data_IF_113325776039
#
_entry.id   IF_113325776039
#
_cell.length_a   1.000
_cell.length_b   1.000
_cell.length_c   1.000
_cell.angle_alpha   90.00
_cell.angle_beta   90.00
_cell.angle_gamma   90.00
#
_symmetry.space_group_name_H-M   'P 1'
#
loop_
_entity.id
_entity.type
_entity.pdbx_description
1 polymer ?
#
# COMPACT_ATOMS: atom_id res chain seq x y z
N UNK A 1 7.95 18.49 -11.27
CA UNK A 1 7.75 17.55 -10.17
C UNK A 1 7.55 16.38 -10.75
N UNK A 2 8.29 15.28 -10.32
CA UNK A 2 8.16 13.90 -10.70
C UNK A 2 6.11 13.66 -9.70
N UNK A 3 5.83 12.97 -10.57
CA UNK A 3 4.96 12.61 -9.65
C UNK A 3 3.40 13.73 -9.86
N UNK A 4 3.55 15.21 -9.86
CA UNK A 4 2.73 15.96 -9.88
C UNK A 4 1.33 15.81 -10.38
N UNK A 5 1.42 15.15 -11.42
CA UNK A 5 -0.10 15.02 -12.08
C UNK A 5 -0.53 13.83 -11.27
N UNK A 6 -0.19 13.41 -10.01
CA UNK A 6 -0.58 12.28 -9.54
C UNK A 6 -1.96 13.13 -7.97
N UNK A 7 -3.36 12.46 -7.64
CA UNK A 7 -3.79 12.93 -6.45
C UNK A 7 -3.27 11.97 -5.10
N UNK A 8 -3.08 12.60 -4.03
CA UNK A 8 -2.48 11.61 -2.81
C UNK A 8 -3.81 11.79 -1.87
N UNK A 9 -4.40 10.59 -1.50
CA UNK A 9 -5.67 10.20 -0.25
C UNK A 9 -6.61 11.88 -0.52
N UNK A 10 -7.15 11.95 -1.91
CA UNK A 10 -8.25 12.81 -1.86
C UNK A 10 -9.47 12.00 -2.73
N UNK A 11 -10.39 12.84 -2.87
CA UNK A 11 -11.87 12.22 -3.22
C UNK A 11 -12.25 11.19 -2.37
N UNK A 12 -12.55 10.04 -3.34
CA UNK A 12 -12.77 8.92 -2.62
C UNK A 12 -12.33 8.16 -1.11
N UNK A 13 -10.83 8.68 -0.88
CA UNK A 13 -9.95 8.20 0.25
C UNK A 13 -10.63 8.47 1.69
N UNK A 14 -11.66 10.00 1.81
CA UNK A 14 -11.84 9.90 2.63
C UNK A 14 -13.07 9.48 3.19
N UNK A 15 -14.41 8.95 2.74
CA UNK A 15 -15.25 8.06 2.72
C UNK A 15 -14.58 6.44 2.74
N UNK A 16 -13.27 5.90 2.46
CA UNK A 16 -12.94 4.43 2.29
C UNK A 16 -12.40 4.42 3.34
N UNK A 17 -11.83 5.28 4.04
CA UNK A 17 -10.64 5.46 5.12
C UNK A 17 -11.65 5.47 6.63
N UNK A 18 -13.04 5.38 6.00
CA UNK A 18 -13.77 5.07 7.84
C UNK A 18 -13.65 3.67 7.91
N UNK A 19 -13.08 2.76 7.12
CA UNK A 19 -13.04 1.42 7.76
C UNK A 19 -11.78 1.08 8.52
N UNK A 20 -11.24 1.85 8.76
CA UNK A 20 -9.77 1.84 9.50
C UNK A 20 -10.62 2.60 11.26
N UNK A 21 -12.02 2.91 11.21
CA UNK A 21 -12.52 3.61 12.47
C UNK A 21 -12.24 2.41 13.73
N UNK A 22 -12.44 1.68 13.66
CA UNK A 22 -12.28 0.39 14.81
C UNK A 22 -10.93 0.59 15.44
N UNK A 23 -10.13 0.70 14.83
CA UNK A 23 -8.57 0.99 15.41
C UNK A 23 -8.12 2.56 15.92
N UNK A 24 -8.00 3.64 15.08
CA UNK A 24 -8.07 4.98 15.60
C UNK A 24 -8.99 5.80 14.82
N UNK A 25 -9.29 6.99 15.54
CA UNK A 25 -10.13 8.19 15.71
C UNK A 25 -10.19 8.59 13.89
N UNK A 26 -10.68 8.99 13.35
CA UNK A 26 -10.85 9.70 11.81
C UNK A 26 -10.42 11.09 12.04
N UNK A 27 -10.67 11.81 12.81
CA UNK A 27 -9.82 13.19 13.16
C UNK A 27 -8.23 12.83 12.98
N UNK A 28 -7.57 11.76 13.44
CA UNK A 28 -6.11 11.57 13.34
C UNK A 28 -5.96 11.16 11.98
N UNK A 29 -6.69 10.07 11.60
CA UNK A 29 -6.47 9.53 10.11
C UNK A 29 -6.13 10.68 9.13
N UNK A 30 -7.04 11.48 9.40
CA UNK A 30 -7.27 12.94 8.82
C UNK A 30 -6.20 13.69 8.48
N UNK A 31 -5.66 14.19 9.68
CA UNK A 31 -4.24 14.70 10.14
C UNK A 31 -3.24 14.03 9.64
N UNK A 32 -3.03 12.69 9.57
CA UNK A 32 -1.59 11.88 9.19
C UNK A 32 -2.04 11.94 8.19
N UNK A 33 -3.08 11.77 7.20
CA UNK A 33 -3.13 11.81 5.59
C UNK A 33 -2.79 13.09 5.04
N UNK A 34 -3.00 14.38 5.97
CA UNK A 34 -2.17 15.64 5.28
C UNK A 34 -1.38 16.33 5.55
N UNK A 35 -0.36 15.41 6.56
CA UNK A 35 1.04 15.03 6.55
C UNK A 35 1.66 14.30 5.68
N UNK A 36 0.91 13.30 5.22
CA UNK A 36 1.86 12.51 3.88
C UNK A 36 1.43 13.37 2.77
N UNK A 37 0.59 13.52 2.55
CA UNK A 37 0.15 13.98 1.06
C UNK A 37 0.90 15.35 1.25
N UNK A 38 1.07 16.27 1.97
CA UNK A 38 2.59 17.17 1.93
C UNK A 38 4.20 16.74 1.98
N UNK A 39 4.21 15.49 2.25
CA UNK A 39 5.73 15.11 2.11
C UNK A 39 5.63 14.03 0.71
N UNK A 40 4.47 13.72 0.14
CA UNK A 40 4.00 13.37 -1.16
C UNK A 40 4.64 13.84 -2.44
N UNK A 41 3.96 15.26 -1.95
CA UNK A 41 4.54 16.47 -2.80
C UNK A 41 5.57 17.21 -3.18
N UNK A 42 5.97 17.62 -1.56
CA UNK A 42 6.93 18.22 -1.58
C UNK A 42 7.97 18.49 -1.36
N UNK A 43 8.07 16.56 -0.95
CA UNK A 43 9.24 15.98 -0.58
C UNK A 43 9.42 16.10 1.32
N UNK A 44 10.11 14.67 1.78
CA UNK A 44 10.27 14.32 2.93
C UNK A 44 11.25 16.29 3.66
N UNK A 45 11.26 16.53 4.50
CA UNK A 45 11.97 17.40 4.98
C UNK A 45 13.47 16.67 5.50
N UNK A 46 14.50 17.03 6.27
CA UNK A 46 15.45 16.80 6.53
C UNK A 46 15.20 16.63 8.03
N UNK A 47 15.61 15.48 8.90
CA UNK A 47 15.38 14.63 9.98
C UNK A 47 14.08 14.26 10.12
N UNK A 48 13.19 14.65 9.10
CA UNK A 48 11.71 14.02 9.44
C UNK A 48 11.79 12.92 9.97
N UNK A 49 10.90 12.45 11.10
CA UNK A 49 10.73 11.20 11.68
C UNK A 49 9.55 10.72 11.08
N UNK A 50 9.13 9.22 11.41
CA UNK A 50 8.04 8.57 11.06
C UNK A 50 7.14 8.96 11.90
N UNK A 51 5.53 10.00 11.86
CA UNK A 51 4.54 10.62 12.56
C UNK A 51 4.01 9.04 13.45
N UNK A 52 4.04 9.84 14.63
CA UNK A 52 3.55 8.41 16.05
C UNK A 52 2.17 8.83 15.96
N UNK A 53 1.11 7.74 16.16
CA UNK A 53 -0.53 7.86 16.39
C UNK A 53 -0.22 7.85 17.91
N UNK A 54 -0.74 9.28 18.74
CA UNK A 54 -1.02 9.59 19.95
C UNK A 54 -1.91 8.57 20.89
N UNK A 55 -1.98 8.13 21.89
CA UNK A 55 -2.29 6.97 22.73
C UNK A 55 -3.82 6.90 22.91
N UNK A 56 -4.36 8.42 22.77
CA UNK A 56 -5.67 9.08 23.03
C UNK A 56 -6.28 9.02 21.83
N UNK A 57 -6.06 8.72 20.63
CA UNK A 57 -6.17 8.44 19.65
C UNK A 57 -6.61 7.17 19.06
N UNK A 58 -6.23 6.13 20.07
CA UNK A 58 -6.87 4.90 20.12
C UNK A 58 -8.25 4.40 19.89
N UNK A 59 -8.77 3.41 19.32
CA UNK A 59 -10.25 3.83 19.34
C UNK A 59 -10.53 2.49 20.18
N UNK A 60 -9.56 1.33 20.81
CA UNK A 60 -10.02 0.30 21.02
C UNK A 60 -8.71 -0.17 22.07
N UNK A 61 -8.93 0.18 24.07
CA UNK A 61 -7.84 -0.19 24.55
C UNK A 61 -6.90 -1.40 24.19
N UNK A 62 -7.17 -2.23 23.37
CA UNK A 62 -6.80 -3.45 22.85
C UNK A 62 -5.03 -3.13 22.29
N UNK A 63 -4.94 -1.61 21.61
CA UNK A 63 -4.01 -1.17 21.11
C UNK A 63 -3.05 -1.02 22.14
N UNK A 64 -3.58 -1.05 23.46
CA UNK A 64 -2.47 0.29 24.47
C UNK A 64 -1.41 -0.77 24.48
N UNK A 65 -1.03 -1.85 24.49
CA UNK A 65 0.74 -2.48 24.64
C UNK A 65 1.43 -2.37 23.39
N UNK A 66 0.70 -1.56 21.64
CA UNK A 66 1.50 -1.51 20.91
C UNK A 66 2.43 0.06 21.11
N UNK A 67 1.76 0.84 21.63
CA UNK A 67 2.54 2.04 22.32
C UNK A 67 3.64 1.81 23.06
N UNK A 68 4.07 0.85 23.70
CA UNK A 68 4.90 0.47 24.88
C UNK A 68 6.35 -0.57 24.35
N UNK A 69 5.50 -1.04 22.91
CA UNK A 69 6.67 -1.42 21.95
C UNK A 69 6.98 -0.82 20.50
N UNK A 70 7.93 -1.18 19.54
CA UNK A 70 8.27 -1.24 18.28
C UNK A 70 7.11 -1.48 17.72
N UNK A 71 6.44 -0.88 17.27
CA UNK A 71 5.31 -0.91 16.41
C UNK A 71 4.48 -0.09 15.15
N UNK A 72 3.98 -0.86 14.43
CA UNK A 72 4.24 -0.03 13.14
C UNK A 72 2.75 0.00 12.65
N UNK A 73 1.93 0.83 12.01
CA UNK A 73 0.72 1.25 11.29
C UNK A 73 1.38 1.75 10.17
N UNK A 74 0.87 1.11 8.66
CA UNK A 74 0.54 1.49 7.28
C UNK A 74 -0.59 2.49 7.26
N UNK A 75 -0.91 3.90 7.21
CA UNK A 75 -2.29 4.37 6.29
C UNK A 75 -2.70 3.74 5.28
N UNK A 76 -3.42 3.84 4.93
CA UNK A 76 -3.95 3.26 3.65
C UNK A 76 -4.03 4.26 2.96
N UNK A 77 -3.58 4.34 1.73
CA UNK A 77 -3.34 5.42 0.51
C UNK A 77 -4.20 5.07 -0.52
N UNK A 78 -4.89 6.31 -1.20
CA UNK A 78 -5.66 6.24 -2.94
C UNK A 78 -4.53 7.40 -3.95
N UNK A 79 -4.15 6.44 -4.55
CA UNK A 79 -3.49 7.17 -5.64
C UNK A 79 -4.19 7.10 -6.80
N UNK A 80 -4.37 8.25 -7.60
CA UNK A 80 -4.96 8.63 -9.00
C UNK A 80 -4.79 9.81 -9.67
N UNK A 81 -4.88 9.72 -10.73
CA UNK A 81 -4.67 11.24 -11.75
C UNK A 81 -5.17 12.20 -11.40
N UNK A 82 -4.40 12.90 -10.68
CA UNK A 82 -4.72 14.49 -10.42
C UNK A 82 -6.58 14.56 -11.49
N UNK A 83 -7.33 14.84 -11.13
CA UNK A 83 -8.76 15.92 -11.81
C UNK A 83 -8.28 17.17 -12.43
N UNK A 84 -8.67 16.82 -13.66
CA UNK A 84 -8.71 18.28 -14.00
C UNK A 84 -10.82 18.39 -13.80
N UNK A 85 -11.02 19.63 -13.65
CA UNK A 85 -12.09 19.32 -13.06
C UNK A 85 -13.32 18.88 -13.50
N UNK A 86 -13.39 18.39 -14.62
CA UNK A 86 -13.87 17.36 -15.39
C UNK A 86 -14.88 15.58 -15.30
N UNK A 87 -13.37 15.27 -14.86
CA UNK A 87 -13.33 13.70 -14.57
C UNK A 87 -13.43 13.22 -13.33
N UNK A 88 -15.02 12.69 -12.89
CA UNK A 88 -15.06 12.97 -11.41
C UNK A 88 -14.73 11.24 -11.31
N UNK A 89 -14.60 10.57 -12.16
CA UNK A 89 -14.16 8.83 -11.46
C UNK A 89 -13.20 8.29 -12.59
N UNK A 90 -12.54 7.34 -12.01
CA UNK A 90 -11.33 6.79 -12.76
C UNK A 90 -11.78 5.85 -14.08
N UNK A 91 -11.83 6.03 -14.75
CA UNK A 91 -12.47 5.03 -16.39
C UNK A 91 -12.56 3.59 -15.98
N UNK A 92 -11.61 2.99 -15.66
CA UNK A 92 -11.56 2.18 -15.53
C UNK A 92 -11.95 1.38 -13.82
N UNK A 93 -11.89 1.89 -13.02
CA UNK A 93 -12.23 1.49 -11.89
C UNK A 93 -10.93 1.94 -10.83
N UNK A 94 -10.80 0.71 -9.58
CA UNK A 94 -9.89 1.09 -8.69
C UNK A 94 -9.53 -0.27 -8.53
N UNK A 95 -7.76 -0.48 -8.21
CA UNK A 95 -6.92 -2.01 -8.42
C UNK A 95 -6.75 -1.69 -6.68
N UNK A 96 -7.10 -2.77 -5.91
CA UNK A 96 -6.72 -2.52 -4.83
C UNK A 96 -5.22 -3.58 -4.84
N UNK A 97 -3.70 -2.77 -3.94
CA UNK A 97 -2.58 -3.38 -3.55
C UNK A 97 -2.36 -4.17 -1.80
N UNK A 98 -2.50 -5.45 -2.02
CA UNK A 98 -2.81 -5.85 -0.14
C UNK A 98 -1.17 -6.21 -0.42
N UNK A 99 -0.33 -5.68 0.28
CA UNK A 99 0.83 -6.10 1.29
C UNK A 99 0.56 -6.90 2.54
N UNK A 100 1.45 -7.57 3.19
CA UNK A 100 1.42 -8.51 4.17
C UNK A 100 1.02 -7.41 5.64
N UNK A 101 2.38 -6.46 5.81
CA UNK A 101 2.01 -5.82 7.14
C UNK A 101 2.45 -4.75 7.29
N UNK A 102 2.62 -3.85 7.90
CA UNK A 102 3.17 -2.26 8.09
C UNK A 102 4.25 -3.03 8.81
N UNK A 103 5.56 -3.58 8.56
CA UNK A 103 6.99 -4.03 9.33
C UNK A 103 7.68 -2.91 9.34
N UNK A 104 8.21 -2.88 10.90
CA UNK A 104 9.43 -1.56 11.18
C UNK A 104 10.37 -2.24 11.30
N UNK A 105 11.56 -1.28 11.13
CA UNK A 105 13.22 -1.36 11.79
C UNK A 105 13.43 -0.57 12.73
N UNK A 106 13.34 -0.78 13.88
CA UNK A 106 13.71 0.47 15.22
C UNK A 106 13.06 -0.35 16.13
N UNK A 107 14.17 0.25 17.10
CA UNK A 107 13.90 0.23 18.78
C UNK A 107 13.16 0.78 19.54
N UNK A 108 13.10 1.80 19.03
CA UNK A 108 12.14 3.01 19.31
C UNK A 108 10.67 2.85 19.94
N UNK A 109 9.92 2.60 21.28
CA UNK A 109 8.53 2.42 21.37
C UNK A 109 8.02 3.15 20.61
N UNK A 110 6.54 2.89 20.49
CA UNK A 110 5.27 3.51 19.94
C UNK A 110 4.36 2.72 18.40
N UNK A 111 3.39 3.62 18.72
CA UNK A 111 3.21 3.24 17.54
C UNK A 111 3.27 3.81 15.94
N UNK A 112 4.19 3.64 14.77
CA UNK A 112 4.73 4.62 14.12
C UNK A 112 3.26 4.45 13.10
N UNK A 113 3.75 5.34 11.83
CA UNK A 113 2.76 5.85 10.77
C UNK A 113 3.64 5.44 9.69
N UNK A 114 3.19 4.91 8.87
CA UNK A 114 3.79 4.52 7.39
C UNK A 114 2.69 4.75 6.17
N UNK A 115 3.31 4.20 4.87
CA UNK A 115 2.52 4.31 4.04
C UNK A 115 2.91 2.78 3.28
N UNK A 116 1.72 1.93 2.91
CA UNK A 116 2.37 0.95 1.83
C UNK A 116 3.99 1.62 1.01
N UNK A 117 4.69 0.56 1.43
CA UNK A 117 5.75 0.71 0.70
C UNK A 117 7.07 1.88 0.84
N UNK A 118 6.16 2.87 1.71
CA UNK A 118 6.77 4.21 2.39
C UNK A 118 6.54 5.05 0.59
N UNK A 119 5.20 5.18 0.09
CA UNK A 119 4.98 5.82 -1.22
C UNK A 119 5.08 7.24 -1.03
N UNK A 120 4.89 7.71 0.39
CA UNK A 120 5.24 9.08 0.89
C UNK A 120 6.38 9.83 0.44
N UNK A 121 7.44 8.68 0.41
CA UNK A 121 9.23 9.15 0.17
C UNK A 121 9.32 9.05 -1.48
N UNK A 122 9.26 10.27 -1.84
CA UNK A 122 9.87 10.33 -2.98
C UNK A 122 11.32 9.32 -3.50
N UNK A 123 12.28 9.96 -2.41
CA UNK A 123 13.63 8.59 -2.32
C UNK A 123 13.37 7.15 -2.12
N UNK A 124 12.17 6.72 -1.89
CA UNK A 124 11.69 5.50 -1.74
C UNK A 124 10.99 4.84 -3.46
N UNK A 125 10.45 5.69 -3.58
CA UNK A 125 9.48 5.77 -5.05
C UNK A 125 10.48 5.67 -5.93
N UNK A 126 11.77 6.28 -6.23
CA UNK A 126 12.73 6.60 -7.22
C UNK A 126 14.09 5.67 -6.77
N UNK A 127 13.52 4.59 -6.05
CA UNK A 127 14.53 3.51 -5.80
C UNK A 127 14.68 2.42 -6.48
N UNK A 128 15.74 1.90 -6.56
CA UNK A 128 15.79 1.08 -7.73
C UNK A 128 15.81 -0.43 -7.04
N UNK A 129 15.27 -0.51 -5.75
CA UNK A 129 15.01 -1.29 -4.84
C UNK A 129 13.27 -1.66 -5.24
N UNK A 130 12.85 -2.46 -4.21
CA UNK A 130 11.40 -2.96 -4.39
C UNK A 130 9.94 -2.04 -4.18
N UNK A 131 10.90 -0.78 -2.99
CA UNK A 131 10.01 0.42 -3.40
C UNK A 131 9.83 0.83 -4.43
N UNK A 132 10.87 0.95 -5.50
CA UNK A 132 10.94 1.75 -6.65
C UNK A 132 9.83 0.67 -7.67
N UNK A 133 10.22 -0.60 -7.54
CA UNK A 133 9.49 -1.74 -8.57
C UNK A 133 7.58 -1.12 -8.18
N UNK A 134 7.32 -1.27 -6.69
CA UNK A 134 6.04 -1.12 -6.78
C UNK A 134 5.32 0.40 -7.22
N UNK A 135 6.05 1.80 -6.54
CA UNK A 135 5.94 2.76 -7.12
C UNK A 135 5.35 3.31 -9.12
N UNK A 136 6.60 2.06 -9.77
CA UNK A 136 6.52 2.19 -10.87
C UNK A 136 5.05 1.34 -11.66
N UNK A 137 5.06 0.39 -10.88
CA UNK A 137 3.61 -0.67 -11.15
C UNK A 137 2.36 0.51 -10.72
N UNK A 138 2.26 0.99 -9.77
CA UNK A 138 1.66 2.04 -9.28
C UNK A 138 1.38 3.13 -10.42
N UNK A 139 2.51 4.16 -10.56
CA UNK A 139 2.10 4.97 -11.73
C UNK A 139 1.49 4.34 -13.03
N UNK A 140 1.89 2.63 -13.57
CA UNK A 140 1.42 2.33 -14.47
C UNK A 140 0.02 1.77 -14.65
N UNK A 141 -0.47 2.04 -13.22
CA UNK A 141 -2.25 1.45 -13.35
C UNK A 141 -2.89 2.95 -13.37
N UNK A 142 -2.04 3.82 -13.57
CA UNK A 142 -2.60 5.26 -13.25
C UNK A 142 -2.33 5.64 -14.10
N UNK A 143 -1.66 5.46 -15.21
CA UNK A 143 -1.73 6.01 -16.77
C UNK A 143 -2.36 4.81 -17.80
N UNK A 144 -2.75 3.80 -17.02
CA UNK A 144 -3.83 3.06 -17.55
C UNK A 144 -5.68 3.71 -16.97
N UNK A 145 -5.56 4.61 -16.33
CA UNK A 145 -6.86 4.92 -16.44
C UNK A 145 -7.37 4.28 -14.69
N UNK A 146 -6.63 3.43 -14.04
CA UNK A 146 -6.99 2.92 -13.23
C UNK A 146 -7.08 3.96 -11.54
N UNK A 147 -7.41 3.74 -10.64
CA UNK A 147 -7.35 4.13 -9.12
C UNK A 147 -6.74 3.19 -8.44
N UNK A 148 -5.18 3.39 -7.43
CA UNK A 148 -5.22 2.46 -6.46
C UNK A 148 -5.19 2.46 -5.51
N UNK A 149 -5.66 2.05 -4.86
CA UNK A 149 -6.13 1.95 -3.50
C UNK A 149 -4.95 0.94 -2.74
N UNK A 150 -3.83 1.52 -1.86
CA UNK A 150 -3.09 0.87 -1.62
C UNK A 150 -2.96 0.46 -0.10
N UNK A 151 -2.82 -1.05 0.55
CA UNK A 151 -2.90 -1.27 1.99
C UNK A 151 -2.33 -2.52 2.65
N UNK A 152 -2.13 -3.04 3.67
CA UNK A 152 -2.25 -4.08 4.00
C UNK A 152 -2.90 -5.18 4.47
N UNK A 153 -2.83 -6.44 4.22
CA UNK A 153 -3.65 -7.36 4.75
C UNK A 153 -3.92 -7.32 6.61
N UNK A 154 -2.84 -7.20 7.33
CA UNK A 154 -2.18 -6.78 8.97
C UNK A 154 -2.34 -5.27 8.92
N UNK A 155 -3.00 -4.45 9.66
CA UNK A 155 -3.19 -3.59 9.68
C UNK A 155 -2.12 -3.00 10.50
N UNK A 156 -1.16 -3.54 11.27
CA UNK A 156 -1.04 -3.39 12.68
C UNK A 156 0.77 -4.73 12.75
N UNK A 157 1.38 -3.65 12.88
CA UNK A 157 2.55 -4.49 13.58
C UNK A 157 3.40 -4.09 14.57
N UNK A 158 3.68 -5.57 15.57
CA UNK A 158 4.38 -5.00 17.18
C UNK A 158 5.56 -5.90 16.87
N UNK A 159 6.53 -5.45 17.37
CA UNK A 159 7.96 -6.34 17.73
C UNK A 159 8.09 -6.51 18.84
N UNK A 160 8.45 -8.18 18.75
CA UNK A 160 8.55 -9.35 19.72
C UNK A 160 7.62 -9.95 20.08
N UNK A 161 6.62 -10.36 19.45
CA UNK A 161 5.54 -11.14 19.61
C UNK A 161 4.15 -11.18 19.33
N UNK A 162 4.38 -9.87 17.46
CA UNK A 162 3.58 -10.04 16.94
C UNK A 162 2.08 -9.31 17.91
N UNK A 163 0.76 -9.50 16.93
CA UNK A 163 -0.55 -9.01 17.63
C UNK A 163 -1.47 -10.17 18.17
N UNK A 164 -2.03 -9.73 19.11
CA UNK A 164 -2.89 -10.80 19.60
C UNK A 164 -4.49 -11.47 18.84
N UNK A 165 -5.08 -12.47 19.07
CA UNK A 165 -6.23 -12.82 17.98
C UNK A 165 -7.01 -11.41 18.11
N UNK A 166 -7.57 -11.00 18.93
CA UNK A 166 -8.78 -10.19 18.83
C UNK A 166 -8.12 -9.00 18.42
N UNK A 167 -7.03 -8.44 18.32
CA UNK A 167 -6.86 -7.75 17.03
C UNK A 167 -6.71 -8.08 16.00
N UNK A 168 -6.55 -9.30 15.65
CA UNK A 168 -5.95 -9.55 13.94
C UNK A 168 -7.43 -9.74 13.65
N UNK A 169 -8.78 -10.24 14.35
CA UNK A 169 -9.46 -10.33 14.18
C UNK A 169 -10.20 -8.95 13.39
N UNK A 170 -9.94 -8.12 14.47
CA UNK A 170 -10.43 -6.27 13.94
C UNK A 170 -9.58 -6.19 12.57
N UNK A 171 -8.04 -6.53 12.65
CA UNK A 171 -7.77 -6.41 11.11
C UNK A 171 -8.37 -6.76 10.46
N UNK A 172 -8.84 -7.84 10.32
CA UNK A 172 -9.60 -8.91 9.18
C UNK A 172 -10.94 -8.15 8.72
N UNK A 173 -11.34 -7.69 9.85
CA UNK A 173 -12.62 -6.84 9.78
C UNK A 173 -12.78 -5.29 8.95
N UNK A 174 -11.54 -5.09 9.25
CA UNK A 174 -11.10 -3.85 8.76
C UNK A 174 -10.89 -4.12 7.23
N UNK A 175 -9.97 -4.89 6.97
CA UNK A 175 -9.97 -5.46 5.83
C UNK A 175 -10.55 -5.77 5.00
N UNK A 176 -12.23 -6.61 5.01
CA UNK A 176 -13.34 -6.87 4.50
C UNK A 176 -14.18 -4.98 4.41
N UNK A 177 -13.98 -4.70 5.64
CA UNK A 177 -15.18 -3.17 5.26
C UNK A 177 -13.96 -2.12 3.94
N UNK A 178 -12.93 -2.71 4.21
CA UNK A 178 -11.86 -2.00 2.95
C UNK A 178 -12.57 -2.61 1.66
N UNK A 179 -12.25 -3.72 1.52
CA UNK A 179 -12.75 -4.24 0.20
C UNK A 179 -14.37 -3.78 -0.17
N UNK A 180 -15.07 -4.33 1.04
CA UNK A 180 -16.41 -3.51 0.88
C UNK A 180 -16.95 -2.15 -0.09
N UNK A 181 -16.43 -1.31 0.54
CA UNK A 181 -15.95 0.22 0.76
C UNK A 181 -15.42 0.40 -0.70
N UNK A 182 -14.49 0.53 -1.38
CA UNK A 182 -13.74 0.57 -2.30
C UNK A 182 -14.12 -0.41 -3.52
N UNK A 183 -14.73 -1.66 -3.52
CA UNK A 183 -15.38 -2.37 -4.45
C UNK A 183 -13.97 -2.22 -5.34
N UNK A 184 -12.77 -2.99 -5.18
CA UNK A 184 -12.15 -3.23 -6.32
C UNK A 184 -11.97 -3.71 -7.33
N UNK A 185 -12.07 -3.31 -8.38
CA UNK A 185 -12.02 -4.33 -10.20
C UNK A 185 -11.28 -5.94 -9.94
N UNK A 186 -10.08 -5.30 -9.39
CA UNK A 186 -9.54 -6.43 -8.91
C UNK A 186 -8.24 -6.32 -8.19
N UNK A 187 -8.18 -7.41 -6.89
CA UNK A 187 -6.98 -7.16 -5.44
C UNK A 187 -5.90 -7.74 -6.06
N UNK A 188 -4.50 -7.36 -5.70
CA UNK A 188 -3.24 -7.75 -6.09
C UNK A 188 -2.68 -7.87 -4.36
N UNK A 189 -2.58 -9.50 -4.54
CA UNK A 189 -2.15 -9.69 -3.41
C UNK A 189 -0.69 -10.23 -3.41
N UNK A 190 0.24 -9.48 -2.70
CA UNK A 190 1.98 -9.83 -2.86
C UNK A 190 2.48 -10.52 -1.51
N UNK A 191 2.21 -11.80 -2.07
CA UNK A 191 2.70 -12.53 -1.05
C UNK A 191 1.99 -13.44 -0.40
N UNK A 192 2.45 -14.76 0.22
CA UNK A 192 1.46 -15.63 0.40
C UNK A 192 0.83 -15.36 1.50
N UNK A 193 1.05 -14.36 2.85
CA UNK A 193 0.24 -14.04 3.75
C UNK A 193 -0.71 -13.11 3.71
N UNK A 194 -0.49 -11.87 2.54
CA UNK A 194 -1.56 -11.16 1.75
C UNK A 194 -2.67 -12.03 0.82
N UNK A 195 -2.34 -13.10 0.66
CA UNK A 195 -3.06 -13.83 -0.39
C UNK A 195 -3.78 -14.71 0.64
N UNK A 196 -2.94 -15.35 1.47
CA UNK A 196 -4.20 -16.29 2.26
C UNK A 196 -5.35 -15.28 3.37
N UNK A 197 -5.18 -14.12 3.85
CA UNK A 197 -5.85 -12.91 4.59
C UNK A 197 -6.84 -12.71 3.71
N UNK A 198 -6.48 -13.14 2.41
CA UNK A 198 -7.85 -12.50 1.21
C UNK A 198 -8.60 -13.56 0.85
N UNK A 199 -8.13 -15.14 1.14
CA UNK A 199 -8.66 -15.82 0.65
C UNK A 199 -10.70 -16.09 0.72
N UNK A 200 -11.02 -15.06 1.95
CA UNK A 200 -12.74 -15.14 2.11
C UNK A 200 -12.78 -14.04 1.36
N UNK A 201 -12.59 -13.28 1.08
CA UNK A 201 -13.04 -12.08 0.45
C UNK A 201 -13.35 -11.53 -1.15
N UNK A 202 -13.27 -12.87 -1.79
CA UNK A 202 -13.52 -12.21 -3.47
C UNK A 202 -13.38 -13.89 -4.22
N UNK A 203 -14.04 -14.20 -4.97
CA UNK A 203 -13.94 -14.86 -6.31
C UNK A 203 -12.95 -14.92 -7.36
N UNK A 204 -12.36 -16.14 -6.85
CA UNK A 204 -10.67 -16.43 -7.91
C UNK A 204 -10.35 -15.24 -8.61
N UNK A 205 -10.76 -15.19 -9.75
CA UNK A 205 -11.23 -14.57 -10.46
C UNK A 205 -10.85 -12.48 -10.17
N UNK A 206 -11.16 -12.26 -9.43
CA UNK A 206 -10.21 -10.72 -8.92
C UNK A 206 -9.45 -11.02 -7.65
N UNK A 207 -8.89 -11.60 -7.32
CA UNK A 207 -7.84 -11.64 -6.32
C UNK A 207 -6.76 -12.47 -7.19
N UNK A 208 -5.88 -11.38 -7.25
CA UNK A 208 -4.54 -11.98 -8.43
C UNK A 208 -3.23 -12.04 -7.29
N UNK A 209 -2.81 -13.18 -7.01
CA UNK A 209 -1.83 -13.81 -6.02
C UNK A 209 -0.58 -13.42 -6.88
N UNK A 210 0.60 -12.64 -6.20
CA UNK A 210 1.74 -12.35 -6.65
C UNK A 210 2.73 -12.46 -6.07
N UNK A 211 4.22 -12.79 -6.34
CA UNK A 211 5.09 -12.97 -5.32
C UNK A 211 5.72 -11.67 -4.32
N UNK A 212 6.29 -11.21 -3.22
CA UNK A 212 6.30 -10.52 -2.42
C UNK A 212 7.09 -9.41 -3.02
N UNK A 213 7.50 -8.23 -3.50
CA UNK A 213 8.40 -7.75 -3.91
C UNK A 213 9.64 -7.51 -3.78
N UNK A 214 9.72 -7.77 -1.91
CA UNK A 214 11.29 -7.48 -1.31
C UNK A 214 11.41 -9.11 -1.31
N UNK A 215 11.43 -9.94 -1.44
CA UNK A 215 11.45 -11.62 -1.63
C UNK A 215 12.39 -11.84 -2.37
N UNK A 216 13.64 -12.38 -2.01
CA UNK A 216 14.63 -12.98 -2.69
C UNK A 216 14.71 -13.57 -4.02
N UNK A 217 14.58 -13.70 -5.40
CA UNK A 217 14.54 -14.23 -6.26
C UNK A 217 15.73 -14.68 -7.36
N UNK A 218 15.40 -15.77 -8.36
CA UNK A 218 16.56 -15.93 -9.24
C UNK A 218 16.28 -15.15 -10.17
N UNK A 219 17.26 -14.66 -11.24
CA UNK A 219 17.51 -13.27 -12.31
C UNK A 219 16.23 -13.98 -13.09
N UNK A 220 15.93 -15.49 -13.87
CA UNK A 220 15.55 -15.94 -14.52
C UNK A 220 13.82 -15.82 -14.41
N UNK A 221 13.35 -15.66 -12.91
CA UNK A 221 12.00 -15.75 -13.38
C UNK A 221 11.67 -14.00 -13.69
N UNK A 222 12.44 -13.10 -13.62
CA UNK A 222 12.05 -11.82 -14.09
C UNK A 222 11.87 -11.42 -15.93
N UNK A 223 12.31 -12.47 -16.30
CA UNK A 223 12.19 -12.71 -17.91
C UNK A 223 11.23 -13.49 -18.27
N UNK A 224 10.66 -14.36 -17.32
CA UNK A 224 9.46 -15.36 -17.50
C UNK A 224 8.83 -14.52 -18.51
N UNK A 225 8.07 -15.21 -19.47
CA UNK A 225 7.51 -14.44 -20.43
C UNK A 225 7.49 -13.52 -21.29
N UNK A 226 8.88 -12.86 -20.78
CA UNK A 226 8.98 -11.26 -21.27
C UNK A 226 9.02 -11.65 -23.19
N UNK A 227 8.34 -10.65 -23.89
CA UNK A 227 8.07 -10.18 -24.98
C UNK A 227 9.51 -9.25 -25.47
N UNK A 228 10.36 -8.66 -24.96
CA UNK A 228 11.38 -7.79 -25.03
C UNK A 228 12.54 -8.23 -23.97
N UNK A 229 13.77 -7.72 -25.08
CA UNK A 229 15.14 -7.62 -24.29
C UNK A 229 14.91 -6.21 -23.27
N UNK A 230 15.91 -6.65 -22.00
CA UNK A 230 16.24 -5.52 -21.32
C UNK A 230 17.63 -4.93 -21.52
N UNK A 231 18.16 -3.70 -20.88
CA UNK A 231 18.93 -3.45 -20.99
C UNK A 231 19.94 -4.27 -19.69
N UNK A 232 21.04 -4.26 -19.85
CA UNK A 232 22.13 -5.22 -18.84
C UNK A 232 22.22 -3.97 -17.81
N UNK A 233 21.18 -3.14 -17.65
CA UNK A 233 22.24 -1.94 -16.19
C UNK A 233 20.58 -1.98 -15.05
N UNK A 234 21.09 -0.93 -13.74
CA UNK A 234 20.43 -1.21 -13.30
C UNK A 234 18.80 -0.91 -13.51
N UNK A 235 18.28 0.05 -14.59
CA UNK A 235 17.06 0.20 -14.72
C UNK A 235 16.52 -0.34 -15.95
N UNK A 236 17.34 -1.13 -16.66
CA UNK A 236 16.74 -2.60 -17.20
C UNK A 236 16.30 -3.42 -16.16
N UNK A 237 17.11 -3.45 -15.66
CA UNK A 237 16.25 -4.69 -14.30
C UNK A 237 14.84 -4.20 -13.55
N UNK A 238 15.05 -2.80 -13.43
CA UNK A 238 13.81 -2.70 -12.66
C UNK A 238 12.71 -2.62 -13.76
N UNK A 239 12.78 -1.89 -14.74
CA UNK A 239 11.71 -2.49 -15.59
C UNK A 239 11.43 -3.52 -15.81
N UNK A 240 12.57 -4.94 -15.95
CA UNK A 240 12.15 -6.21 -16.19
C UNK A 240 11.44 -6.86 -15.21
N UNK A 241 11.49 -5.97 -13.67
CA UNK A 241 10.56 -6.78 -12.52
C UNK A 241 9.15 -5.58 -12.68
N UNK A 242 9.29 -4.81 -13.25
CA UNK A 242 7.47 -4.06 -13.48
C UNK A 242 6.77 -4.60 -14.37
N UNK A 243 7.77 -5.26 -15.56
CA UNK A 243 6.69 -5.79 -16.86
C UNK A 243 6.47 -7.15 -15.96
N UNK A 244 7.19 -7.66 -15.21
CA UNK A 244 6.72 -9.63 -14.63
C UNK A 244 5.52 -8.98 -14.26
N UNK A 245 5.72 -8.15 -13.33
CA UNK A 245 4.39 -8.04 -12.50
C UNK A 245 3.21 -7.35 -12.90
N UNK A 246 3.62 -6.86 -13.97
CA UNK A 246 2.49 -6.57 -15.28
C UNK A 246 2.03 -7.42 -15.73
N UNK A 247 2.38 -8.49 -16.15
CA UNK A 247 1.69 -9.67 -16.88
C UNK A 247 1.54 -10.33 -16.24
N UNK A 248 1.49 -10.57 -14.64
CA UNK A 248 1.24 -11.42 -13.57
C UNK A 248 -0.34 -10.79 -13.12
N UNK A 249 -0.73 -9.28 -13.11
CA UNK A 249 -1.71 -8.79 -12.88
C UNK A 249 -2.47 -8.97 -13.90
N UNK A 250 -2.02 -8.68 -15.66
CA UNK A 250 -2.89 -7.93 -17.01
C UNK A 250 -2.68 -9.54 -17.79
N UNK A 251 -2.69 -10.64 -17.22
CA UNK A 251 -2.56 -11.79 -18.70
C UNK A 251 -2.99 -10.99 -19.58
N UNK A 252 -2.28 -11.58 -20.68
CA UNK A 252 -3.50 -11.20 -21.96
C UNK A 252 -4.35 -11.86 -22.07
N UNK A 253 -5.80 -11.15 -22.56
CA UNK A 253 -7.08 -12.41 -22.51
C UNK A 253 -6.64 -13.30 -24.09
N UNK A 254 -6.45 -14.21 -23.62
CA UNK A 254 -6.91 -15.06 -25.00
C UNK A 254 -8.33 -15.29 -25.26
#
# INVERSE_FOLDING_TARGET
MLDGDLSFNEGAWENWIESQAPLFSMSELRRLSDGLRRDFHEGHKPGRGMPHIPREEASTPLLAPLFDLPSGYDLPCLISQEKSAKQEKSAKGTIMFCAQDPLRNGTEPGLTVGTFFGVDSERLRHSRRHYGVVWNLVRRCVDQGYSVWLTDAVKLFARNGGIGPELNDICADVLSKEIAKVQPVRIVAFGDRAKRALADHGEARTIVHVLHPAARYKRSWVLEGAEREYEANPDGRLQARVDRYWRAIFPATE
#
